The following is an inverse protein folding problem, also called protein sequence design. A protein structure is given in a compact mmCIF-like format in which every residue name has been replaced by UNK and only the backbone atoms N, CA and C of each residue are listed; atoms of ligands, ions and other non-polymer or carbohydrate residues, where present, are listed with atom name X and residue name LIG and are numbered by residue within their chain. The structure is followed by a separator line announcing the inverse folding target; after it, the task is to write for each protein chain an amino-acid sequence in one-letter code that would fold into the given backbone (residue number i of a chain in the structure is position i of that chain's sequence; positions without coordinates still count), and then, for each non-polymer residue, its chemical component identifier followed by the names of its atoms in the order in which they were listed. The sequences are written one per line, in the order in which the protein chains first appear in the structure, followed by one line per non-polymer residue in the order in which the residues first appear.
data_IF_784185320536
#
_entry.id   IF_784185320536
#
_cell.length_a   1.000
_cell.length_b   1.000
_cell.length_c   1.000
_cell.angle_alpha   90.00
_cell.angle_beta   90.00
_cell.angle_gamma   90.00
#
_symmetry.space_group_name_H-M   'P 1'
#
loop_
_entity.id
_entity.type
_entity.pdbx_description
1 polymer ?
#
# COMPACT_ATOMS: atom_id res chain seq x y z
N UNK A 1 2.48 17.67 -5.23
CA UNK A 1 1.97 15.97 -5.44
C UNK A 1 3.08 15.19 -4.42
N UNK A 2 2.05 15.38 -3.67
CA UNK A 2 2.92 14.01 -2.42
C UNK A 2 3.03 12.60 -2.83
N UNK A 3 4.18 12.15 -3.38
CA UNK A 3 4.40 11.08 -3.57
C UNK A 3 5.08 10.13 -2.30
N UNK A 4 4.67 8.96 -1.84
CA UNK A 4 4.66 8.12 -0.94
C UNK A 4 5.43 7.09 -1.42
N UNK A 5 7.03 7.11 -1.07
CA UNK A 5 7.87 6.27 -1.86
C UNK A 5 8.30 5.14 -0.15
N UNK A 6 7.42 3.13 -0.61
CA UNK A 6 7.92 2.47 0.20
C UNK A 6 9.18 1.94 -0.34
N UNK A 7 10.08 0.86 -0.08
CA UNK A 7 11.47 1.02 -0.27
C UNK A 7 11.18 -0.17 0.07
N UNK A 8 11.19 -1.83 -0.72
CA UNK A 8 10.97 -2.76 0.01
C UNK A 8 12.07 -3.85 -0.40
N UNK A 9 13.13 -3.84 0.28
CA UNK A 9 14.06 -4.45 -0.10
C UNK A 9 13.99 -5.88 0.24
N UNK A 10 14.45 -7.37 -1.13
CA UNK A 10 14.01 -8.33 -1.00
C UNK A 10 15.99 -8.71 -1.01
N UNK A 11 15.97 -9.52 -0.38
CA UNK A 11 17.90 -10.26 -1.10
C UNK A 11 17.45 -11.33 -2.56
N UNK A 12 18.47 -10.88 -3.21
CA UNK A 12 18.81 -11.81 -4.53
C UNK A 12 19.04 -13.01 -4.26
N UNK A 13 18.09 -14.19 -4.63
CA UNK A 13 17.76 -15.57 -4.78
C UNK A 13 16.93 -16.09 -6.02
N UNK A 14 17.77 -17.39 -6.93
CA UNK A 14 16.52 -17.70 -7.89
C UNK A 14 15.64 -18.05 -7.74
N UNK A 15 15.27 -17.92 -9.01
CA UNK A 15 13.57 -17.75 -9.97
C UNK A 15 12.82 -19.27 -8.85
N UNK A 16 11.44 -19.37 -8.67
CA UNK A 16 10.75 -19.92 -8.70
C UNK A 16 8.99 -19.89 -8.84
N UNK A 17 7.73 -20.39 -9.68
CA UNK A 17 7.04 -20.29 -9.95
C UNK A 17 5.66 -20.41 -8.84
N UNK A 18 4.86 -19.11 -8.95
CA UNK A 18 4.20 -18.52 -7.45
C UNK A 18 3.23 -19.75 -7.28
N UNK A 19 3.04 -21.31 -7.88
CA UNK A 19 2.24 -21.97 -7.60
C UNK A 19 2.67 -23.40 -6.54
N UNK A 20 3.77 -23.14 -5.92
CA UNK A 20 4.26 -24.20 -4.84
C UNK A 20 3.87 -24.05 -3.41
N UNK A 21 3.54 -25.30 -2.47
CA UNK A 21 3.14 -24.79 -1.57
C UNK A 21 3.98 -24.32 -0.29
N UNK A 22 5.17 -23.77 -0.73
CA UNK A 22 6.48 -23.24 0.08
C UNK A 22 6.36 -21.74 0.88
N UNK A 23 6.82 -21.70 2.28
CA UNK A 23 6.53 -20.71 2.68
C UNK A 23 6.01 -18.77 2.40
N UNK A 24 4.95 -18.30 2.50
CA UNK A 24 5.20 -17.23 2.01
C UNK A 24 4.87 -16.20 3.25
N UNK A 25 5.97 -14.94 3.15
CA UNK A 25 6.38 -13.97 4.20
C UNK A 25 5.08 -13.18 4.19
N UNK A 26 4.05 -12.79 5.15
CA UNK A 26 3.12 -12.29 5.08
C UNK A 26 3.13 -10.85 5.46
N UNK A 27 3.30 -9.64 5.11
CA UNK A 27 3.72 -8.19 5.34
C UNK A 27 2.08 -7.71 5.40
N UNK A 28 1.68 -7.24 6.76
CA UNK A 28 0.43 -6.56 6.48
C UNK A 28 0.59 -4.94 6.30
N UNK A 29 0.13 -4.34 5.29
CA UNK A 29 0.16 -2.78 5.25
C UNK A 29 -0.68 -1.94 5.18
N UNK A 30 -0.92 -1.40 6.58
CA UNK A 30 -1.77 -0.45 6.63
C UNK A 30 -1.51 0.77 6.16
N UNK A 31 -2.30 1.30 5.01
CA UNK A 31 -2.01 2.67 4.74
C UNK A 31 -3.08 3.35 5.20
N UNK A 32 -2.27 4.69 5.90
CA UNK A 32 -3.17 5.37 6.18
C UNK A 32 -2.34 7.23 5.55
N UNK A 33 -3.84 7.74 6.10
CA UNK A 33 -3.34 9.11 5.87
C UNK A 33 -3.82 10.32 7.04
N UNK A 34 -3.10 11.48 7.60
CA UNK A 34 -2.98 12.26 8.63
C UNK A 34 -2.95 13.58 8.42
N UNK A 35 -4.26 14.48 8.99
CA UNK A 35 -4.42 15.82 8.71
C UNK A 35 -3.43 16.49 9.61
N UNK A 36 -2.39 17.14 9.67
CA UNK A 36 -1.17 17.50 10.37
C UNK A 36 -1.65 19.26 10.39
N UNK A 37 -1.01 19.75 10.98
CA UNK A 37 -0.54 21.25 11.62
C UNK A 37 0.98 21.17 10.78
N UNK A 38 1.68 21.99 10.74
CA UNK A 38 2.63 22.74 10.36
C UNK A 38 3.53 22.33 11.99
N UNK A 39 3.11 22.33 12.81
CA UNK A 39 3.90 21.46 14.22
C UNK A 39 3.74 20.30 14.31
N UNK A 40 3.17 19.08 13.48
CA UNK A 40 3.40 17.86 13.26
C UNK A 40 2.30 17.34 14.17
N UNK A 41 1.34 18.29 15.00
CA UNK A 41 0.10 17.79 16.00
C UNK A 41 -1.06 17.60 14.85
N UNK A 42 -1.78 16.32 14.85
CA UNK A 42 -2.88 15.99 14.57
C UNK A 42 -4.59 17.52 14.55
N UNK A 43 -5.12 17.75 13.37
CA UNK A 43 -6.00 19.16 13.37
C UNK A 43 -7.20 18.36 13.54
N UNK A 44 -7.00 18.54 14.71
CA UNK A 44 -8.97 18.40 15.41
C UNK A 44 -10.00 19.48 14.93
N UNK A 45 -9.64 20.30 14.74
CA UNK A 45 -11.11 21.22 14.17
C UNK A 45 -11.54 20.88 12.93
N UNK A 46 -10.86 19.77 12.75
CA UNK A 46 -11.90 19.05 11.07
C UNK A 46 -12.55 18.16 11.69
N UNK A 47 -12.33 17.71 13.09
CA UNK A 47 -13.52 16.62 13.69
C UNK A 47 -14.79 16.83 13.70
N UNK A 48 -15.36 15.85 13.30
CA UNK A 48 -17.33 16.66 12.88
C UNK A 48 -17.66 17.83 11.91
N UNK A 49 -16.38 18.08 11.43
CA UNK A 49 -17.14 19.16 10.38
C UNK A 49 -17.62 18.44 9.26
N UNK A 50 -18.91 19.56 9.17
CA UNK A 50 -20.33 19.29 8.09
C UNK A 50 -19.63 19.34 6.66
N UNK A 51 -19.01 20.42 6.80
CA UNK A 51 -18.66 20.96 5.10
C UNK A 51 -17.45 20.08 4.93
N UNK A 52 -16.80 19.41 5.95
CA UNK A 52 -15.41 18.65 5.01
C UNK A 52 -16.21 17.56 4.73
N UNK A 53 -16.81 16.96 5.82
CA UNK A 53 -17.69 15.44 5.15
C UNK A 53 -18.75 15.65 3.96
N UNK A 54 -19.14 17.04 3.90
CA UNK A 54 -19.77 16.87 2.73
C UNK A 54 -19.27 16.85 1.32
N UNK A 55 -17.97 17.25 1.68
CA UNK A 55 -17.33 16.96 0.13
C UNK A 55 -16.01 16.55 -0.14
N UNK A 56 -16.09 15.58 0.24
CA UNK A 56 -15.13 14.51 -0.36
C UNK A 56 -14.50 13.84 0.81
N UNK A 57 -15.04 13.76 2.51
CA UNK A 57 -14.41 13.98 3.31
C UNK A 57 -13.04 14.05 3.85
N UNK A 58 -12.36 14.05 4.82
CA UNK A 58 -11.03 13.74 5.78
C UNK A 58 -9.75 13.85 5.03
N UNK A 59 -9.42 14.05 4.17
CA UNK A 59 -8.30 13.83 3.33
C UNK A 59 -7.06 14.16 4.22
N UNK A 60 -5.73 13.53 4.52
CA UNK A 60 -4.80 14.18 5.10
C UNK A 60 -3.99 14.79 4.42
N UNK A 61 -2.63 15.52 4.86
CA UNK A 61 -1.49 15.42 3.94
C UNK A 61 -0.03 15.06 4.60
N UNK A 62 -0.17 14.20 5.05
CA UNK A 62 0.60 13.41 5.79
C UNK A 62 0.27 11.60 5.47
N UNK A 63 1.13 11.01 5.03
CA UNK A 63 0.67 9.83 4.56
C UNK A 63 1.40 8.99 5.70
N UNK A 64 1.09 7.63 5.67
CA UNK A 64 1.88 6.56 7.08
C UNK A 64 1.86 5.39 5.89
N UNK A 65 2.52 4.37 6.48
CA UNK A 65 2.49 3.08 5.92
C UNK A 65 2.84 2.35 7.49
N UNK A 66 1.97 1.30 7.71
CA UNK A 66 1.98 1.23 9.39
C UNK A 66 2.53 1.85 10.56
N UNK A 67 2.08 3.60 10.57
CA UNK A 67 2.03 4.64 11.31
C UNK A 67 4.04 5.04 11.25
N UNK A 68 4.59 5.01 9.85
CA UNK A 68 5.62 5.27 9.67
C UNK A 68 5.71 6.04 8.41
N UNK A 69 6.40 7.19 7.82
CA UNK A 69 6.44 7.92 6.88
C UNK A 69 7.64 6.58 6.28
N UNK A 70 7.48 6.82 4.56
CA UNK A 70 8.60 5.85 4.19
C UNK A 70 8.96 5.07 4.94
N UNK A 71 8.23 3.78 4.99
CA UNK A 71 8.90 2.80 5.50
C UNK A 71 9.50 2.11 4.83
N UNK A 72 11.02 1.22 5.50
CA UNK A 72 11.57 0.16 4.29
C UNK A 72 11.14 -1.71 5.11
N UNK A 73 10.74 -2.32 4.62
CA UNK A 73 10.25 -3.67 4.97
C UNK A 73 11.33 -4.69 4.35
N UNK A 74 12.13 -5.26 5.15
CA UNK A 74 12.66 -5.68 5.11
C UNK A 74 12.48 -7.66 4.83
N UNK A 75 12.23 -8.04 4.01
CA UNK A 75 11.80 -9.74 3.69
C UNK A 75 12.80 -10.75 3.92
N UNK A 76 12.69 -11.78 4.66
CA UNK A 76 13.35 -12.64 4.90
C UNK A 76 14.01 -13.48 3.17
N UNK A 77 15.69 -13.89 3.62
CA UNK A 77 15.80 -13.98 2.00
C UNK A 77 15.36 -15.65 1.66
N UNK A 78 15.16 -15.86 0.30
CA UNK A 78 14.53 -16.81 0.02
C UNK A 78 13.05 -17.17 -0.14
N UNK A 79 12.90 -16.53 0.93
CA UNK A 79 10.54 -16.48 0.64
C UNK A 79 10.64 -15.49 -0.10
N UNK A 80 9.03 -15.96 -0.57
CA UNK A 80 8.32 -15.25 -1.01
C UNK A 80 7.24 -14.23 -0.13
N UNK A 81 7.43 -13.01 -0.97
CA UNK A 81 6.48 -12.17 0.20
C UNK A 81 4.98 -11.67 -0.34
N UNK A 82 4.26 -12.30 0.36
CA UNK A 82 2.73 -11.44 0.45
C UNK A 82 2.51 -10.49 1.67
N UNK A 83 2.26 -8.92 0.44
CA UNK A 83 1.71 -7.82 0.97
C UNK A 83 0.18 -8.08 0.91
N UNK A 84 -0.30 -7.86 2.09
CA UNK A 84 -1.61 -7.28 2.57
C UNK A 84 -1.84 -5.63 2.93
N UNK A 85 -2.50 -5.84 1.39
CA UNK A 85 -2.49 -4.21 2.00
C UNK A 85 -4.04 -3.64 2.52
N UNK A 86 -4.19 -2.64 3.26
CA UNK A 86 -5.69 -2.03 3.92
C UNK A 86 -5.35 -0.47 3.54
N UNK A 87 -6.54 -0.16 3.05
CA UNK A 87 -6.04 1.02 3.23
C UNK A 87 -7.35 1.83 4.20
N UNK A 88 -6.95 2.31 5.33
CA UNK A 88 -7.82 2.49 6.40
C UNK A 88 -7.97 4.03 6.67
N UNK A 89 -7.75 5.21 5.39
CA UNK A 89 -7.65 6.36 5.23
C UNK A 89 -9.27 6.72 5.75
N UNK A 90 -9.49 7.95 5.96
CA UNK A 90 -11.11 8.31 6.35
C UNK A 90 -12.22 8.69 4.75
N UNK A 91 -11.11 8.75 3.74
CA UNK A 91 -11.51 9.37 2.52
C UNK A 91 -10.52 9.02 1.91
N UNK A 92 -9.41 9.22 1.44
CA UNK A 92 -8.73 9.34 0.39
C UNK A 92 -8.56 7.69 -0.44
N UNK A 93 -9.13 7.72 -1.97
CA UNK A 93 -9.03 6.82 -2.83
C UNK A 93 -6.76 6.65 -3.18
N UNK A 94 -6.39 5.00 -2.44
CA UNK A 94 -5.03 5.09 -2.74
C UNK A 94 -4.45 4.80 -4.42
N UNK A 95 -3.75 5.05 -5.01
CA UNK A 95 -3.28 4.48 -6.18
C UNK A 95 -2.18 3.99 -5.63
N UNK A 96 -1.86 2.49 -6.14
CA UNK A 96 -0.26 1.80 -5.97
C UNK A 96 0.03 1.51 -6.93
N UNK A 97 1.27 1.77 -7.39
CA UNK A 97 2.43 1.30 -8.35
C UNK A 97 3.43 0.22 -7.95
N UNK A 98 3.36 -0.94 -8.33
CA UNK A 98 4.96 -1.62 -8.05
C UNK A 98 5.53 -1.58 -9.07
N UNK A 99 7.27 -1.14 -8.73
CA UNK A 99 7.93 -0.74 -9.54
C UNK A 99 9.42 -2.26 -9.21
N UNK A 100 9.84 -2.57 -10.03
CA UNK A 100 11.19 -3.39 -9.77
C UNK A 100 10.59 -4.76 -9.57
N UNK A 101 9.72 -5.59 -9.76
CA UNK A 101 8.62 -6.78 -9.34
C UNK A 101 8.04 -6.93 -10.33
N UNK A 102 7.91 -8.16 -10.83
CA UNK A 102 6.81 -8.79 -11.48
C UNK A 102 5.16 -9.58 -10.54
N UNK A 103 4.65 -8.34 -10.00
CA UNK A 103 3.87 -8.55 -8.58
C UNK A 103 2.52 -8.96 -9.18
N UNK A 104 1.89 -10.03 -8.18
CA UNK A 104 0.51 -10.62 -8.71
C UNK A 104 -0.51 -10.32 -7.78
N UNK A 105 -1.43 -9.86 -8.13
CA UNK A 105 -2.72 -9.88 -7.61
C UNK A 105 -3.50 -11.12 -7.62
N UNK A 106 -3.13 -11.78 -5.65
CA UNK A 106 -3.99 -12.98 -5.42
C UNK A 106 -5.39 -12.68 -4.60
N UNK A 107 -5.51 -11.72 -3.85
CA UNK A 107 -6.97 -11.45 -3.46
C UNK A 107 -7.69 -9.92 -3.71
N UNK A 108 -8.70 -10.07 -3.41
CA UNK A 108 -9.57 -8.01 -3.04
C UNK A 108 -10.32 -8.71 -2.04
N UNK A 109 -10.34 -7.73 -0.92
CA UNK A 109 -11.18 -7.53 0.36
C UNK A 109 -11.65 -9.04 0.97
N UNK A 110 -10.12 -9.76 0.84
CA UNK A 110 -9.69 -11.18 1.65
C UNK A 110 -10.54 -12.07 0.19
N UNK A 111 -11.57 -11.77 -0.71
CA UNK A 111 -12.12 -12.99 -1.27
C UNK A 111 -10.07 -13.04 -1.90
N UNK A 112 -9.71 -14.92 -2.41
CA UNK A 112 -8.92 -15.22 -3.37
C UNK A 112 -9.39 -15.19 -4.85
N UNK A 113 -8.84 -14.83 -5.20
CA UNK A 113 -9.25 -14.77 -7.21
C UNK A 113 -8.75 -16.14 -7.70
N UNK A 114 -9.85 -16.82 -8.46
CA UNK A 114 -9.41 -18.08 -9.07
C UNK A 114 -7.77 -18.55 -9.48
N UNK A 115 -7.00 -17.33 -9.85
CA UNK A 115 -5.49 -17.35 -10.01
C UNK A 115 -5.36 -16.18 -10.12
N UNK A 116 -3.87 -16.16 -9.86
CA UNK A 116 -2.97 -14.95 -9.59
C UNK A 116 -2.86 -14.35 -11.06
N UNK A 117 -3.43 -12.93 -10.95
CA UNK A 117 -3.40 -11.88 -11.99
C UNK A 117 -2.39 -11.49 -12.05
N UNK A 118 -2.47 -9.85 -13.05
CA UNK A 118 -1.11 -9.01 -13.40
C UNK A 118 -1.81 -7.81 -12.28
N UNK A 119 -0.69 -7.64 -11.33
CA UNK A 119 -1.46 -6.26 -10.42
C UNK A 119 -1.98 -4.75 -11.69
N UNK A 120 -3.09 -4.13 -11.67
CA UNK A 120 -3.31 -3.25 -12.34
C UNK A 120 -2.18 -2.32 -11.93
N UNK A 121 -2.30 -1.16 -13.00
CA UNK A 121 -1.48 -0.16 -12.47
C UNK A 121 -1.63 1.19 -13.19
N UNK A 122 -2.67 1.48 -12.06
CA UNK A 122 -2.46 1.88 -10.75
C UNK A 122 -3.19 0.72 -9.83
N UNK A 123 -2.97 0.10 -8.75
CA UNK A 123 -4.21 -0.73 -8.27
C UNK A 123 -4.38 0.52 -7.37
N UNK A 124 -5.93 0.52 -7.77
CA UNK A 124 -6.87 1.76 -7.09
C UNK A 124 -7.80 0.85 -5.75
N UNK A 125 -7.26 1.32 -4.04
CA UNK A 125 -7.94 1.05 -3.11
C UNK A 125 -8.45 1.96 -2.72
N UNK A 126 -10.16 1.89 -2.47
CA UNK A 126 -10.86 2.82 -1.76
C UNK A 126 -10.73 2.58 -0.38
N UNK A 127 -11.33 3.62 0.45
CA UNK A 127 -11.25 3.90 2.06
C UNK A 127 -11.63 2.30 2.42
N UNK A 128 -11.28 1.50 3.57
CA UNK A 128 -11.48 0.05 3.32
C UNK A 128 -11.10 -0.86 2.63
N UNK A 129 -10.78 -0.72 1.48
CA UNK A 129 -10.52 -1.48 0.47
C UNK A 129 -9.23 -2.23 1.02
N UNK A 130 -8.98 -3.16 0.53
CA UNK A 130 -8.30 -4.29 0.60
C UNK A 130 -7.28 -5.25 -0.69
N UNK A 131 -6.39 -5.34 -0.62
CA UNK A 131 -5.93 -6.58 -1.86
C UNK A 131 -4.14 -7.05 -1.24
N UNK A 132 -4.78 -8.23 -1.56
CA UNK A 132 -3.20 -9.29 -1.21
C UNK A 132 -2.61 -9.28 -2.42
N UNK A 133 -1.15 -8.84 -2.32
CA UNK A 133 -0.16 -8.93 -3.99
C UNK A 133 0.77 -9.65 -3.09
N UNK A 134 1.48 -10.95 -4.43
CA UNK A 134 2.41 -11.67 -4.55
C UNK A 134 3.57 -10.59 -4.68
N UNK A 135 5.01 -11.04 -4.38
CA UNK A 135 5.80 -11.03 -5.07
C UNK A 135 6.73 -12.33 -5.40
N UNK A 136 7.36 -12.24 -6.03
CA UNK A 136 8.21 -13.26 -6.48
C UNK A 136 9.64 -13.33 -5.62
N UNK A 137 10.28 -14.51 -5.39
CA UNK A 137 11.67 -14.88 -4.98
C UNK A 137 12.73 -13.83 -5.51
N UNK A 138 13.91 -13.75 -4.93
CA UNK A 138 15.16 -13.01 -5.79
C UNK A 138 14.58 -11.68 -6.07
N UNK A 139 13.98 -10.97 -5.80
CA UNK A 139 13.92 -8.97 -6.09
C UNK A 139 14.99 -8.70 -5.31
N UNK A 140 15.52 -7.56 -6.07
CA UNK A 140 16.46 -6.95 -5.03
C UNK A 140 15.91 -5.82 -4.32
N UNK A 141 15.24 -4.80 -4.75
CA UNK A 141 14.23 -4.00 -4.13
C UNK A 141 13.48 -3.43 -5.11
N UNK A 142 12.22 -3.78 -4.42
CA UNK A 142 10.78 -3.54 -5.30
C UNK A 142 10.44 -2.02 -4.24
N UNK A 143 10.04 -1.28 -5.62
CA UNK A 143 9.07 -0.20 -4.79
C UNK A 143 7.57 -0.06 -4.96
N UNK A 144 7.68 0.20 -3.92
CA UNK A 144 5.56 0.44 -3.90
C UNK A 144 5.19 1.63 -3.78
N UNK A 145 5.01 2.81 -4.91
CA UNK A 145 4.54 4.39 -4.71
C UNK A 145 3.32 3.94 -4.78
N UNK A 146 3.03 5.07 -3.68
CA UNK A 146 1.40 5.71 -3.30
C UNK A 146 1.04 6.87 -4.29
N UNK A 147 0.75 6.99 -5.45
CA UNK A 147 0.09 7.95 -5.56
C UNK A 147 -1.20 8.58 -5.01
N UNK A 148 -0.99 10.36 -5.27
CA UNK A 148 -2.45 10.61 -4.74
C UNK A 148 -2.91 11.69 -5.34
N UNK A 149 -4.24 10.93 -5.96
CA UNK A 149 -5.06 11.93 -6.49
C UNK A 149 -5.63 13.08 -5.64
N UNK A 150 -5.75 14.07 -5.89
CA UNK A 150 -6.94 15.50 -5.34
C UNK A 150 -6.07 16.24 -4.53
N UNK A 151 -5.18 16.93 -5.02
CA UNK A 151 -4.56 18.25 -4.60
C UNK A 151 -4.60 19.14 -6.02
N UNK A 152 -5.42 19.81 -5.64
CA UNK A 152 -5.82 20.99 -6.57
C UNK A 152 -4.26 21.60 -7.18
N UNK A 153 -4.09 21.87 -8.49
CA UNK A 153 -3.28 22.31 -9.43
C UNK A 153 -3.01 23.76 -8.15
#
# INVERSE_FOLDING_TARGET
MLVMLLIVVLPEVATCPLQSPEPVHDVVMVIDDWWLYDSGAINEETFGDLMVAAHGGRMGNWMTVNGTSRPTIAAPPGERLRLRLVNVANARVMRLTFKGADARLLAIDGQPLAQPEDVPAPLVLAPGGRADVGLPRGLGQVIVAVDIEGEPL
#
